data_IF_886930664077
#
_entry.id   IF_886930664077
#
_cell.length_a   1.000
_cell.length_b   1.000
_cell.length_c   1.000
_cell.angle_alpha   90.00
_cell.angle_beta   90.00
_cell.angle_gamma   90.00
#
_symmetry.space_group_name_H-M   'P 1'
#
loop_
_entity.id
_entity.type
_entity.pdbx_description
1 polymer ?
#
# COMPACT_ATOMS: atom_id res chain seq x y z
N UNK A 1 -6.31 -21.52 12.88
CA UNK A 1 -5.33 -21.92 11.90
C UNK A 1 -5.06 -20.12 12.05
N UNK A 2 -4.12 -19.84 12.51
CA UNK A 2 -3.27 -18.08 12.37
C UNK A 2 -2.77 -18.09 11.41
N UNK A 3 -3.12 -17.06 10.19
CA UNK A 3 -2.45 -16.86 8.78
C UNK A 3 -1.40 -15.66 9.52
N UNK A 4 -0.62 -16.46 9.73
CA UNK A 4 1.00 -15.34 9.97
C UNK A 4 1.26 -14.67 8.58
N UNK A 5 1.19 -13.88 7.77
CA UNK A 5 1.94 -13.41 6.62
C UNK A 5 3.44 -13.29 6.77
N UNK A 6 4.34 -13.41 6.26
CA UNK A 6 5.64 -12.87 6.65
C UNK A 6 6.33 -11.99 6.70
N UNK A 7 6.89 -11.20 7.72
CA UNK A 7 6.67 -10.02 7.89
C UNK A 7 7.54 -8.90 7.00
N UNK A 8 8.38 -9.88 5.86
CA UNK A 8 9.76 -9.44 5.35
C UNK A 8 9.20 -9.15 3.95
N UNK A 9 8.28 -8.32 3.71
CA UNK A 9 7.96 -7.75 2.33
C UNK A 9 7.28 -6.38 2.28
N UNK A 10 7.10 -5.72 3.57
CA UNK A 10 6.74 -4.52 3.91
C UNK A 10 8.07 -3.52 3.74
N UNK A 11 8.17 -2.71 2.27
CA UNK A 11 9.37 -1.78 2.97
C UNK A 11 8.62 -0.17 3.40
N UNK A 12 9.24 0.35 4.26
CA UNK A 12 8.59 1.14 5.37
C UNK A 12 9.59 1.89 5.62
N UNK A 13 9.79 3.18 5.54
CA UNK A 13 10.47 4.94 5.63
C UNK A 13 10.42 4.71 7.10
N UNK A 14 11.65 5.44 7.43
CA UNK A 14 11.34 5.85 9.27
C UNK A 14 10.57 7.22 8.64
N UNK A 15 9.49 7.61 9.84
CA UNK A 15 8.76 8.70 10.01
C UNK A 15 9.62 9.53 10.57
N UNK A 16 9.91 11.07 9.38
CA UNK A 16 9.98 11.95 9.87
C UNK A 16 9.97 12.47 11.36
N UNK A 17 8.47 12.13 11.40
CA UNK A 17 8.01 12.50 13.19
C UNK A 17 8.34 12.09 14.03
N UNK A 18 8.56 11.04 13.93
CA UNK A 18 8.84 9.64 15.46
C UNK A 18 10.30 9.20 15.38
N UNK A 19 11.22 9.05 14.29
CA UNK A 19 12.37 8.72 14.23
C UNK A 19 12.18 7.29 14.14
N UNK A 20 10.91 6.49 13.81
CA UNK A 20 10.85 4.94 13.96
C UNK A 20 9.96 4.87 13.10
N UNK A 21 9.35 3.77 12.43
CA UNK A 21 8.75 3.08 11.65
C UNK A 21 7.41 3.07 12.19
N UNK A 22 6.10 3.82 11.56
CA UNK A 22 4.80 3.94 11.93
C UNK A 22 3.60 3.15 11.77
N UNK A 23 3.84 2.26 13.40
CA UNK A 23 2.59 0.61 13.64
C UNK A 23 1.60 1.31 12.69
N UNK A 24 0.51 1.95 12.94
CA UNK A 24 -0.48 2.30 12.62
C UNK A 24 -0.80 2.64 11.05
N UNK A 25 0.13 3.21 10.26
CA UNK A 25 0.40 2.75 9.09
C UNK A 25 0.52 1.35 8.33
N UNK A 26 1.56 0.96 9.36
CA UNK A 26 1.59 -0.78 9.01
C UNK A 26 -0.04 -1.29 9.02
N UNK A 27 -0.23 -0.88 10.00
CA UNK A 27 -1.16 -2.02 10.10
C UNK A 27 -2.31 -1.65 9.13
N UNK A 28 -2.38 -0.26 9.02
CA UNK A 28 -3.41 -0.17 7.72
C UNK A 28 -3.23 -0.43 6.39
N UNK A 29 -2.29 -0.71 5.91
CA UNK A 29 -1.23 -1.33 4.69
C UNK A 29 -1.67 -2.79 5.18
N UNK A 30 -1.21 -3.15 5.89
CA UNK A 30 -1.97 -4.84 6.06
C UNK A 30 -3.62 -4.82 5.61
N UNK A 31 -4.26 -4.05 6.26
CA UNK A 31 -5.63 -3.93 5.91
C UNK A 31 -6.03 -4.28 4.54
N UNK A 32 -5.00 -2.91 3.95
CA UNK A 32 -5.30 -2.42 2.06
C UNK A 32 -5.09 -3.79 1.02
N UNK A 33 -3.95 -4.34 2.19
CA UNK A 33 -3.17 -5.89 1.49
C UNK A 33 -4.51 -6.75 1.06
N UNK A 34 -4.73 -7.11 2.19
CA UNK A 34 -6.34 -8.16 1.92
C UNK A 34 -7.59 -7.76 1.45
N UNK A 35 -7.88 -5.86 1.62
CA UNK A 35 -8.88 -5.74 0.75
C UNK A 35 -8.26 -5.89 -0.75
N UNK A 36 -7.06 -5.53 -1.05
CA UNK A 36 -6.59 -5.55 -2.72
C UNK A 36 -6.93 -7.04 -2.97
N UNK A 37 -6.58 -7.57 -2.39
CA UNK A 37 -6.52 -9.38 -3.00
C UNK A 37 -8.04 -9.28 -2.93
N UNK A 38 -9.02 -9.16 -2.33
CA UNK A 38 -10.55 -10.00 -2.74
C UNK A 38 -10.81 -9.13 -3.66
N UNK A 39 -10.22 -7.54 -4.04
CA UNK A 39 -10.55 -6.51 -5.25
C UNK A 39 -10.14 -7.23 -6.39
N UNK A 40 -9.27 -7.68 -6.39
CA UNK A 40 -8.50 -8.33 -7.89
C UNK A 40 -9.13 -9.89 -8.07
N UNK A 41 -9.55 -10.14 -7.06
CA UNK A 41 -10.58 -11.52 -7.39
C UNK A 41 -11.35 -11.56 -8.26
N UNK A 42 -12.00 -9.89 -7.87
CA UNK A 42 -13.84 -9.76 -8.25
C UNK A 42 -13.05 -9.05 -9.87
N UNK A 43 -12.29 -7.93 -10.10
CA UNK A 43 -11.83 -7.58 -10.98
C UNK A 43 -10.66 -7.45 -11.60
N UNK A 44 -10.15 -7.98 -12.12
CA UNK A 44 -8.92 -8.24 -12.76
C UNK A 44 -8.66 -6.53 -13.58
N UNK A 45 -7.45 -5.89 -13.12
CA UNK A 45 -6.70 -4.64 -13.47
C UNK A 45 -7.77 -3.20 -12.32
N UNK A 46 -7.76 -4.22 -10.76
CA UNK A 46 -8.54 -2.55 -9.78
C UNK A 46 -7.84 -2.09 -9.14
N UNK A 47 -7.59 -1.04 -9.46
CA UNK A 47 -6.70 0.11 -8.95
C UNK A 47 -7.81 1.13 -8.60
N UNK A 48 -7.49 1.88 -7.30
CA UNK A 48 -8.12 2.26 -6.12
C UNK A 48 -6.84 3.04 -5.40
N UNK A 49 -7.45 5.10 -5.52
CA UNK A 49 -7.19 5.58 -4.35
C UNK A 49 -7.90 6.47 -3.87
N UNK A 50 -7.21 6.72 -2.57
CA UNK A 50 -7.93 7.05 -1.70
C UNK A 50 -7.23 8.00 -0.94
N UNK A 51 -7.62 8.25 0.48
CA UNK A 51 -7.38 9.09 1.43
C UNK A 51 -7.91 8.66 2.67
N UNK A 52 -6.76 8.63 3.49
CA UNK A 52 -7.13 7.92 5.18
C UNK A 52 -6.91 8.65 6.28
N UNK A 53 -7.53 8.86 7.36
CA UNK A 53 -6.91 9.24 8.60
C UNK A 53 -6.49 8.61 9.33
N UNK A 54 -5.43 8.12 9.78
CA UNK A 54 -4.62 7.45 10.40
C UNK A 54 -5.13 7.54 11.95
N UNK A 55 -5.71 7.32 12.80
CA UNK A 55 -5.77 7.11 14.15
C UNK A 55 -4.81 6.87 15.19
N UNK A 56 -4.17 7.67 15.97
CA UNK A 56 -3.03 7.44 16.80
C UNK A 56 -1.60 7.94 16.43
N UNK A 57 -1.74 8.71 15.26
CA UNK A 57 -0.70 9.69 15.00
C UNK A 57 -1.08 10.71 15.69
N UNK A 58 -0.46 11.61 16.31
CA UNK A 58 -0.76 12.51 17.29
C UNK A 58 -0.80 13.83 16.85
N UNK A 59 -0.75 13.98 15.20
CA UNK A 59 -1.21 15.28 14.61
C UNK A 59 -1.94 14.65 13.36
N UNK A 60 -2.65 13.94 13.17
CA UNK A 60 -3.76 14.17 12.41
C UNK A 60 -3.11 13.30 10.55
N UNK A 61 -2.77 12.31 11.23
CA UNK A 61 -1.88 12.07 9.97
C UNK A 61 -2.94 11.51 8.83
N UNK A 62 -3.40 12.12 8.00
CA UNK A 62 -3.31 12.19 6.78
C UNK A 62 -2.71 11.02 5.32
N UNK A 63 -3.18 10.10 5.17
CA UNK A 63 -2.85 9.37 4.39
C UNK A 63 -3.67 9.17 2.77
N UNK A 64 -2.20 9.38 1.73
CA UNK A 64 -3.44 9.28 0.82
C UNK A 64 -2.63 7.39 0.55
N UNK A 65 -3.42 6.80 -0.03
CA UNK A 65 -2.93 5.52 -0.56
C UNK A 65 -3.51 5.12 -1.82
N UNK A 66 -2.41 4.04 -2.76
CA UNK A 66 -2.55 3.25 -4.13
C UNK A 66 -2.53 2.22 -3.89
N UNK A 67 -3.83 1.55 -4.37
CA UNK A 67 -3.45 0.08 -4.64
C UNK A 67 -3.77 -0.54 -5.54
N UNK A 68 -3.75 -1.61 -6.31
CA UNK A 68 -3.75 -2.42 -7.35
C UNK A 68 -3.25 -3.79 -7.13
N UNK A 69 -3.37 -4.91 -8.28
CA UNK A 69 -3.21 -6.20 -8.37
C UNK A 69 -1.29 -6.52 -7.86
N UNK A 70 -1.39 -5.37 -8.29
CA UNK A 70 0.33 -5.74 -7.90
C UNK A 70 0.82 -4.72 -6.22
N UNK A 71 0.41 -4.04 -5.89
CA UNK A 71 0.96 -3.47 -4.59
C UNK A 71 -0.03 -3.02 -4.18
N UNK A 72 0.50 -2.21 -2.62
CA UNK A 72 -0.29 -1.23 -1.97
C UNK A 72 0.57 -0.30 -1.75
N UNK A 73 0.57 1.19 -1.61
CA UNK A 73 1.06 2.02 -1.55
C UNK A 73 0.60 2.94 -0.97
N UNK A 74 1.37 3.64 0.60
CA UNK A 74 0.94 4.58 1.23
C UNK A 74 1.58 5.83 2.02
N UNK A 75 1.24 6.84 1.31
CA UNK A 75 1.77 7.97 2.12
C UNK A 75 1.62 8.97 2.99
N UNK A 76 1.92 9.08 3.84
CA UNK A 76 1.71 9.84 4.75
C UNK A 76 2.33 11.34 4.85
N UNK A 77 1.60 12.45 6.03
CA UNK A 77 1.77 14.24 5.56
C UNK A 77 1.87 14.38 4.31
N UNK A 78 1.03 13.96 3.24
CA UNK A 78 1.09 14.35 1.85
C UNK A 78 -0.12 15.78 2.18
N UNK A 79 0.32 16.55 1.47
CA UNK A 79 -0.80 18.10 1.24
C UNK A 79 -2.31 17.86 0.19
N UNK A 80 -3.34 17.91 0.71
CA UNK A 80 -4.34 18.02 -0.37
C UNK A 80 -4.49 18.58 -1.50
N UNK A 81 -4.12 17.44 -2.42
CA UNK A 81 -4.06 18.20 -4.19
C UNK A 81 -2.74 17.55 -4.34
N UNK A 82 -1.98 16.76 -3.38
CA UNK A 82 -0.82 16.20 -4.31
C UNK A 82 -1.02 14.92 -5.30
N UNK A 83 -0.19 14.86 -6.43
CA UNK A 83 -0.50 13.99 -7.10
C UNK A 83 -0.30 12.38 -7.25
N UNK A 84 -0.90 11.74 -6.63
CA UNK A 84 -0.87 10.09 -6.42
C UNK A 84 0.30 9.55 -7.23
N UNK A 85 0.25 10.04 -9.06
CA UNK A 85 1.39 8.97 -9.82
C UNK A 85 2.47 9.95 -9.72
N UNK A 86 2.88 11.01 -9.61
CA UNK A 86 3.91 11.43 -8.87
C UNK A 86 4.85 10.70 -7.53
N UNK A 87 3.70 10.61 -6.50
CA UNK A 87 4.59 9.99 -5.59
C UNK A 87 4.84 8.41 -5.72
N UNK A 88 3.79 7.64 -6.56
CA UNK A 88 3.81 6.25 -7.07
C UNK A 88 5.09 6.28 -7.37
N UNK A 89 6.08 7.40 -8.85
CA UNK A 89 6.92 7.32 -9.16
C UNK A 89 7.93 7.91 -8.22
N UNK A 90 7.72 8.74 -7.73
CA UNK A 90 9.22 8.82 -6.28
C UNK A 90 9.22 7.97 -5.71
N UNK A 91 8.15 7.07 -4.80
CA UNK A 91 9.04 6.02 -4.24
C UNK A 91 9.48 4.36 -4.84
N UNK A 92 8.42 4.36 -6.28
CA UNK A 92 9.42 3.82 -7.53
C UNK A 92 11.17 3.95 -7.22
N UNK A 93 11.51 4.79 -7.42
CA UNK A 93 12.77 5.53 -7.70
C UNK A 93 13.14 5.17 -6.15
N UNK A 94 12.70 5.72 -5.04
CA UNK A 94 13.18 5.39 -3.87
C UNK A 94 13.08 4.37 -3.31
N UNK A 95 12.52 3.36 -3.44
CA UNK A 95 12.61 1.96 -2.93
C UNK A 95 13.19 0.79 -4.19
N UNK A 96 13.99 1.10 -5.21
CA UNK A 96 13.93 0.12 -6.30
C UNK A 96 15.77 0.77 -6.62
N UNK A 97 15.91 2.10 -5.67
CA UNK A 97 17.54 2.33 -6.23
C UNK A 97 17.82 2.70 -7.83
N UNK A 98 16.90 3.63 -8.68
CA UNK A 98 16.87 3.92 -9.77
C UNK A 98 17.29 5.59 -9.49
N UNK A 99 18.06 5.70 -10.43
CA UNK A 99 18.89 7.11 -11.03
C UNK A 99 17.26 7.67 -10.73
N UNK A 100 16.91 9.01 -9.79
CA UNK A 100 15.74 9.20 -9.56
C UNK A 100 15.34 10.67 -10.65
N UNK A 101 15.97 10.82 -11.56
CA UNK A 101 16.08 11.76 -12.43
C UNK A 101 14.39 12.24 -13.30
N UNK A 102 13.24 11.37 -12.43
CA UNK A 102 12.08 11.13 -12.90
C UNK A 102 11.68 12.52 -11.87
N UNK A 103 10.42 12.76 -11.74
CA UNK A 103 9.41 14.20 -11.37
C UNK A 103 9.56 14.88 -9.75
N UNK A 104 10.91 14.74 -9.32
CA UNK A 104 10.81 15.43 -7.75
C UNK A 104 10.24 16.79 -8.22
N UNK A 105 10.00 17.26 -9.03
CA UNK A 105 9.99 18.58 -9.57
C UNK A 105 8.17 18.82 -9.20
N UNK A 106 7.74 17.34 -9.48
CA UNK A 106 5.88 17.63 -9.14
C UNK A 106 5.67 17.29 -7.96
N UNK A 107 6.50 16.86 -6.97
CA UNK A 107 5.93 17.38 -5.82
C UNK A 107 5.80 18.26 -4.82
N UNK A 108 5.16 18.95 -4.54
CA UNK A 108 5.11 20.00 -3.35
C UNK A 108 5.86 19.51 -2.13
N UNK A 109 5.71 18.36 -1.49
CA UNK A 109 6.76 18.15 -0.23
C UNK A 109 6.75 16.62 -0.68
N UNK A 110 8.06 15.80 0.34
CA UNK A 110 8.37 14.95 0.37
C UNK A 110 7.62 14.70 1.40
N UNK A 111 6.77 13.08 0.95
CA UNK A 111 5.94 12.33 2.02
C UNK A 111 6.96 12.14 3.67
N UNK A 112 6.33 12.60 4.65
CA UNK A 112 6.60 12.02 5.99
C UNK A 112 7.31 10.82 6.17
N UNK A 113 6.54 9.86 5.75
CA UNK A 113 6.92 8.37 5.65
C UNK A 113 6.23 7.42 4.24
N UNK A 114 6.91 6.80 3.81
CA UNK A 114 5.91 5.82 2.82
C UNK A 114 6.71 4.35 2.67
N UNK A 115 5.03 3.64 2.79
CA UNK A 115 4.81 2.41 3.03
C UNK A 115 4.84 2.01 1.85
N UNK A 116 5.20 0.63 1.29
CA UNK A 116 5.16 0.15 -0.14
C UNK A 116 5.07 -1.82 0.11
N UNK A 117 4.05 -2.27 0.04
CA UNK A 117 3.70 -3.59 0.12
C UNK A 117 3.16 -4.59 -1.37
N UNK A 118 3.61 -5.64 -1.46
CA UNK A 118 3.66 -6.21 -2.27
C UNK A 118 2.01 -6.79 -2.32
N UNK A 119 0.85 -7.04 -3.03
CA UNK A 119 -0.46 -7.91 -3.12
C UNK A 119 -0.18 -9.19 -4.06
N UNK A 120 0.19 -9.93 -3.36
CA UNK A 120 0.22 -11.53 -3.73
C UNK A 120 -0.86 -12.17 -3.00
N UNK A 121 -0.98 -12.27 -4.60
CA UNK A 121 -2.51 -12.95 -4.81
C UNK A 121 -1.65 -14.60 -4.00
N UNK A 122 -1.92 -15.17 -3.06
CA UNK A 122 -2.21 -16.63 -2.95
C UNK A 122 -2.80 -16.76 -4.32
N UNK A 123 -2.12 -18.14 -4.72
CA UNK A 123 -2.16 -18.57 -5.99
C UNK A 123 -3.59 -19.85 -5.02
N UNK A 124 -4.48 -19.89 -5.65
CA UNK A 124 -5.69 -20.27 -5.18
C UNK A 124 -5.40 -22.22 -5.15
N UNK A 125 -4.82 -22.79 -4.27
CA UNK A 125 -4.73 -23.56 -4.33
C UNK A 125 -5.94 -24.45 -4.43
N UNK A 126 -6.31 -24.66 -6.29
CA UNK A 126 -6.62 -25.98 -6.71
C UNK A 126 -8.60 -25.76 -6.03
N UNK A 127 -9.20 -25.07 -6.18
CA UNK A 127 -10.73 -25.44 -6.26
C UNK A 127 -11.19 -26.74 -6.91
N UNK A 128 -11.98 -27.39 -5.26
CA UNK A 128 -11.92 -28.48 -5.67
C UNK A 128 -13.31 -28.25 -6.50
N UNK A 129 -14.04 -28.66 -7.32
CA UNK A 129 -15.13 -28.70 -7.91
C UNK A 129 -15.98 -29.10 -6.74
N UNK A 130 -16.55 -27.95 -7.09
CA UNK A 130 -18.86 -28.51 -6.34
C UNK A 130 -18.74 -29.68 -7.07
N UNK A 131 -18.82 -30.85 -6.22
CA UNK A 131 -19.60 -32.21 -6.96
C UNK A 131 -21.01 -31.44 -6.93
N UNK A 132 -21.57 -31.65 -7.86
CA UNK A 132 -23.25 -31.40 -8.34
C UNK A 132 -24.41 -32.72 -7.78
N UNK A 133 -24.49 -32.33 -6.21
CA UNK A 133 -25.53 -33.49 -5.78
C UNK A 133 -26.97 -33.29 -6.80
N UNK A 134 -26.85 -34.62 -7.79
CA UNK A 134 -28.17 -34.96 -8.83
C UNK A 134 -28.99 -35.30 -7.56
N UNK A 135 -30.04 -34.64 -7.60
CA UNK A 135 -31.52 -35.03 -7.07
C UNK A 135 -31.97 -36.18 -7.87
#
# INVERSE_FOLDING_TARGET
>A
MSISFPDHQFQITTCLRSGRECPVARAFAERLVQAARLACSLRPGFEMTGRAMLDGCAAGGEALFVLNAHRVELFCGVEKGEDAAALCAFSTAFFEDRDARGPLSRLMAPPRMMLRAPVRMACPARAEPCETARI
#
